data_IF_894821639772
#
_entry.id   IF_894821639772
#
_cell.length_a   1.000
_cell.length_b   1.000
_cell.length_c   1.000
_cell.angle_alpha   90.00
_cell.angle_beta   90.00
_cell.angle_gamma   90.00
#
_symmetry.space_group_name_H-M   'P 1'
#
loop_
_entity.id
_entity.type
_entity.pdbx_description
1 polymer ?
#
# COMPACT_ATOMS: atom_id res chain seq x y z
N UNK A 1 -16.84 -13.14 11.04
CA UNK A 1 -16.56 -12.04 11.67
C UNK A 1 -17.73 -11.13 12.41
N UNK A 2 -17.99 -10.79 13.36
CA UNK A 2 -18.81 -9.81 13.65
C UNK A 2 -19.16 -8.80 13.13
N UNK A 3 -19.48 -7.90 12.44
CA UNK A 3 -19.52 -6.80 11.57
C UNK A 3 -18.67 -5.20 12.28
N UNK A 4 -18.55 -5.30 13.17
CA UNK A 4 -17.56 -4.19 14.47
C UNK A 4 -16.21 -4.53 14.23
N UNK A 5 -15.84 -6.35 13.93
CA UNK A 5 -14.64 -6.47 14.65
C UNK A 5 -13.74 -6.10 12.77
N UNK A 6 -14.33 -6.10 11.82
CA UNK A 6 -14.10 -6.44 10.46
C UNK A 6 -14.01 -4.56 10.17
N UNK A 7 -14.83 -4.08 10.65
CA UNK A 7 -14.78 -2.41 10.28
C UNK A 7 -13.65 -1.34 11.56
N UNK A 8 -13.13 -2.33 12.33
CA UNK A 8 -12.13 -1.94 13.51
C UNK A 8 -10.82 -2.44 12.71
N UNK A 9 -10.56 -3.61 11.72
CA UNK A 9 -9.61 -4.25 11.29
C UNK A 9 -9.24 -2.93 10.38
N UNK A 10 -9.93 -2.96 9.37
CA UNK A 10 -9.83 -1.91 8.06
C UNK A 10 -9.50 -0.08 8.68
N UNK A 11 -9.93 -0.09 10.06
CA UNK A 11 -9.44 1.30 10.56
C UNK A 11 -7.95 1.54 10.66
N UNK A 12 -7.39 -0.16 11.59
CA UNK A 12 -5.67 -0.02 11.00
C UNK A 12 -4.75 -0.28 9.85
N UNK A 13 -5.95 -0.65 8.92
CA UNK A 13 -5.58 -0.35 7.48
C UNK A 13 -5.33 0.98 6.94
N UNK A 14 -6.37 2.00 6.82
CA UNK A 14 -6.32 3.03 6.96
C UNK A 14 -5.04 4.23 7.47
N UNK A 15 -4.98 3.83 8.85
CA UNK A 15 -4.08 3.98 9.88
C UNK A 15 -2.51 4.14 8.82
N UNK A 16 -2.60 2.88 9.01
CA UNK A 16 -0.61 2.19 8.41
C UNK A 16 -0.65 3.14 6.69
N UNK A 17 -1.77 2.98 6.21
CA UNK A 17 -1.60 3.52 4.39
C UNK A 17 -0.69 4.58 4.67
N UNK A 18 -1.00 5.77 5.05
CA UNK A 18 -0.02 6.97 5.44
C UNK A 18 1.37 6.60 5.64
N UNK A 19 1.44 5.80 6.55
CA UNK A 19 3.08 5.27 6.90
C UNK A 19 3.58 4.60 5.47
N UNK A 20 2.77 3.92 5.21
CA UNK A 20 3.42 2.63 3.96
C UNK A 20 3.69 3.49 2.54
N UNK A 21 2.67 4.43 2.15
CA UNK A 21 2.74 5.47 1.30
C UNK A 21 3.47 6.33 0.68
N UNK A 22 4.21 7.09 2.25
CA UNK A 22 5.75 7.84 2.04
C UNK A 22 6.66 6.58 1.57
N UNK A 23 7.01 5.49 2.58
CA UNK A 23 7.79 4.29 2.01
C UNK A 23 8.04 3.68 0.70
N UNK A 24 6.70 3.78 0.19
CA UNK A 24 6.62 3.66 -1.23
C UNK A 24 7.24 4.73 -2.36
N UNK A 25 6.55 5.85 -1.85
CA UNK A 25 7.02 7.46 -2.29
C UNK A 25 8.63 7.70 -2.43
N UNK A 26 8.96 7.52 -1.21
CA UNK A 26 10.75 7.50 -1.21
C UNK A 26 10.83 6.42 -1.67
N UNK A 27 11.28 5.43 -2.26
CA UNK A 27 10.87 4.26 -3.17
C UNK A 27 11.47 4.42 -4.84
N UNK A 28 9.92 5.51 -4.86
CA UNK A 28 10.21 5.67 -6.44
C UNK A 28 10.38 7.23 -6.72
N UNK A 29 10.75 8.16 -5.46
CA UNK A 29 11.26 9.61 -5.65
C UNK A 29 12.38 10.08 -6.06
N UNK A 30 13.17 8.49 -6.29
CA UNK A 30 14.60 8.07 -6.65
C UNK A 30 14.58 8.07 -8.15
N UNK A 31 13.64 7.87 -8.45
CA UNK A 31 13.93 6.89 -10.06
C UNK A 31 13.62 8.37 -10.91
N UNK A 32 14.49 8.30 -12.12
CA UNK A 32 14.52 9.29 -13.38
C UNK A 32 13.97 8.59 -14.55
N UNK A 33 12.99 7.61 -14.49
CA UNK A 33 12.17 7.39 -15.41
C UNK A 33 10.48 7.76 -15.46
N UNK A 34 10.64 8.66 -14.06
CA UNK A 34 8.86 9.60 -13.72
C UNK A 34 9.56 11.11 -13.74
N UNK A 35 8.98 11.76 -14.81
CA UNK A 35 8.54 12.93 -14.94
C UNK A 35 7.71 13.76 -13.56
N UNK A 36 8.45 13.84 -12.65
CA UNK A 36 7.62 14.57 -11.26
C UNK A 36 6.57 15.85 -11.61
N UNK A 37 6.65 16.19 -12.86
CA UNK A 37 5.81 17.38 -12.99
C UNK A 37 5.05 17.21 -13.78
N UNK A 38 4.85 15.92 -14.32
CA UNK A 38 3.69 15.31 -15.18
C UNK A 38 2.84 14.77 -14.21
N UNK A 39 3.70 13.74 -13.34
CA UNK A 39 2.87 13.59 -12.50
C UNK A 39 1.88 13.41 -11.53
N UNK A 40 0.53 13.13 -11.17
CA UNK A 40 -0.39 14.00 -9.67
C UNK A 40 -1.40 12.59 -9.69
N UNK A 41 -1.15 12.62 -8.08
CA UNK A 41 -1.71 11.56 -7.28
C UNK A 41 -3.61 12.14 -7.44
N UNK A 42 -3.99 11.21 -7.71
CA UNK A 42 -5.54 11.05 -7.19
C UNK A 42 -6.05 10.52 -6.55
N UNK A 43 -5.79 9.54 -5.55
CA UNK A 43 -5.78 9.01 -4.17
C UNK A 43 -5.23 7.75 -4.11
N UNK A 44 -5.53 7.64 -2.53
CA UNK A 44 -4.78 6.71 -1.93
C UNK A 44 -6.29 5.71 -1.33
N UNK A 45 -6.00 4.63 -1.36
CA UNK A 45 -7.02 3.56 -0.78
C UNK A 45 -6.33 2.03 -0.27
N UNK A 46 -6.69 2.15 0.61
CA UNK A 46 -6.09 0.96 1.63
C UNK A 46 -7.61 0.07 2.30
N UNK A 47 -7.38 -1.22 2.24
CA UNK A 47 -8.29 -2.72 2.47
C UNK A 47 -7.32 -3.36 3.36
N UNK A 48 -8.57 -4.70 4.38
CA UNK A 48 -7.87 -5.60 4.78
C UNK A 48 -8.09 -6.68 3.55
N UNK A 49 -6.84 -7.48 3.48
CA UNK A 49 -6.61 -8.25 2.82
C UNK A 49 -6.66 -9.47 4.17
N UNK A 50 -8.30 -10.32 3.78
CA UNK A 50 -8.83 -11.33 4.11
C UNK A 50 -7.86 -12.56 3.68
N UNK A 51 -7.63 -12.52 2.70
CA UNK A 51 -6.93 -13.94 2.33
C UNK A 51 -5.49 -14.04 2.74
N UNK A 52 -4.36 -12.90 3.48
CA UNK A 52 -3.06 -13.07 3.65
C UNK A 52 -3.71 -12.70 5.30
N UNK A 53 -4.23 -12.22 6.10
CA UNK A 53 -4.75 -11.98 7.38
C UNK A 53 -4.80 -13.11 7.95
N UNK A 54 -3.78 -13.83 9.00
CA UNK A 54 -4.08 -15.35 10.10
C UNK A 54 -4.94 -14.35 11.43
N UNK A 55 -6.17 -14.51 11.24
CA UNK A 55 -7.03 -14.36 12.65
C UNK A 55 -7.46 -15.66 13.34
N UNK A 56 -6.19 -15.89 14.28
CA UNK A 56 -6.03 -16.38 15.25
C UNK A 56 -6.16 -15.67 16.50
N UNK A 57 -6.88 -16.43 17.36
CA UNK A 57 -7.03 -15.97 18.96
C UNK A 57 -5.58 -15.82 19.38
N UNK A 58 -5.10 -16.63 19.37
CA UNK A 58 -2.96 -16.46 20.23
C UNK A 58 -2.28 -15.96 19.81
N UNK A 59 -2.14 -15.54 18.22
CA UNK A 59 -0.89 -14.77 17.93
C UNK A 59 -1.55 -13.08 17.91
N UNK A 60 -0.34 -12.24 18.37
CA UNK A 60 -0.43 -10.68 18.53
C UNK A 60 -0.67 -10.61 17.58
N UNK A 61 -2.49 -9.90 17.26
CA UNK A 61 -2.63 -9.73 15.74
C UNK A 61 -1.55 -9.00 14.67
N UNK A 62 -1.76 -9.43 13.53
CA UNK A 62 -0.77 -9.10 12.66
C UNK A 62 -1.72 -9.63 11.80
N UNK A 63 -2.13 -8.21 10.91
CA UNK A 63 -3.29 -8.01 9.30
C UNK A 63 -2.48 -7.70 8.28
N UNK A 64 -2.50 -8.11 7.34
CA UNK A 64 -2.32 -7.83 5.89
C UNK A 64 -3.19 -7.03 5.62
N UNK A 65 -2.67 -5.47 4.82
CA UNK A 65 -3.09 -4.89 4.25
C UNK A 65 -2.80 -4.72 2.63
N UNK A 66 -3.95 -4.66 1.82
CA UNK A 66 -3.76 -4.15 0.20
C UNK A 66 -4.13 -2.73 0.66
N UNK A 67 -2.91 -2.29 -0.39
CA UNK A 67 -2.94 -0.63 -0.76
C UNK A 67 -2.79 -0.43 -2.43
N UNK A 68 -3.49 0.84 -3.03
CA UNK A 68 -3.84 1.17 -3.97
C UNK A 68 -3.65 2.69 -3.96
N UNK A 69 -2.29 3.08 -4.97
CA UNK A 69 -1.73 4.11 -5.11
C UNK A 69 -2.18 4.58 -6.41
N UNK A 70 -3.58 5.65 -6.52
CA UNK A 70 -3.32 5.96 -8.17
C UNK A 70 -3.10 7.13 -8.42
N UNK A 71 -2.32 7.64 -9.50
CA UNK A 71 -1.70 8.44 -10.46
C UNK A 71 -2.33 8.50 -11.69
N UNK A 72 -2.13 10.31 -12.16
CA UNK A 72 -2.60 10.55 -13.11
C UNK A 72 -1.29 10.74 -14.09
N UNK A 73 -0.63 10.69 -15.26
CA UNK A 73 0.68 10.80 -15.76
C UNK A 73 0.32 10.88 -17.01
N UNK A 74 0.68 12.04 -17.66
CA UNK A 74 0.85 12.69 -18.85
C UNK A 74 -0.90 12.85 -19.45
N UNK A 75 -1.29 11.61 -20.07
CA UNK A 75 -2.53 11.72 -20.57
C UNK A 75 -3.69 10.27 -19.90
N UNK A 76 -2.77 9.81 -19.25
CA UNK A 76 -3.20 8.19 -18.14
C UNK A 76 -3.43 8.14 -16.96
N UNK A 77 -4.43 7.22 -16.49
CA UNK A 77 -4.46 6.65 -15.20
C UNK A 77 -3.63 5.35 -14.96
N UNK A 78 -2.40 5.51 -14.30
CA UNK A 78 -1.41 4.15 -13.76
C UNK A 78 -1.72 4.02 -12.20
N UNK A 79 -1.90 3.26 -11.39
CA UNK A 79 -1.62 2.28 -10.42
C UNK A 79 -0.71 1.92 -9.83
N UNK A 80 -0.12 2.20 -8.76
CA UNK A 80 0.73 0.95 -8.20
C UNK A 80 -0.40 0.28 -6.84
N UNK A 81 -0.53 -0.83 -7.24
CA UNK A 81 -0.61 -2.03 -6.19
C UNK A 81 0.55 -2.43 -5.03
N UNK A 82 0.21 -2.77 -3.84
CA UNK A 82 1.23 -3.40 -2.46
C UNK A 82 0.26 -3.59 -1.67
N UNK A 83 1.09 -4.28 -0.90
CA UNK A 83 0.74 -4.61 0.65
C UNK A 83 1.48 -4.19 1.51
N UNK A 84 1.20 -4.11 3.06
CA UNK A 84 1.37 -3.83 4.31
C UNK A 84 1.20 -4.60 5.39
N UNK A 85 2.00 -4.77 6.01
CA UNK A 85 1.54 -5.28 7.44
C UNK A 85 1.26 -4.41 9.12
N UNK A 86 0.13 -4.63 9.79
CA UNK A 86 0.04 -4.08 11.01
C UNK A 86 0.19 -4.82 12.09
N UNK A 87 1.35 -4.68 12.93
CA UNK A 87 1.05 -5.48 14.22
C UNK A 87 0.33 -4.78 15.48
N UNK A 88 -1.19 -5.13 15.16
CA UNK A 88 -2.17 -4.17 16.08
C UNK A 88 -1.49 -4.18 17.30
N UNK A 89 -1.22 -4.83 18.21
CA UNK A 89 -0.63 -4.82 19.71
C UNK A 89 0.30 -3.75 20.05
N UNK A 90 1.31 -3.30 18.87
CA UNK A 90 2.43 -3.05 18.27
C UNK A 90 2.29 -1.46 18.17
N UNK A 91 0.72 -0.94 17.69
CA UNK A 91 0.73 0.15 16.76
C UNK A 91 1.34 0.35 15.37
N UNK A 92 2.12 -0.73 15.21
CA UNK A 92 3.62 -0.28 14.13
C UNK A 92 3.09 -1.13 12.93
N UNK A 93 3.47 -0.03 11.63
CA UNK A 93 3.03 -0.63 10.16
C UNK A 93 4.61 -1.24 9.63
N UNK A 94 4.51 -2.41 9.15
CA UNK A 94 5.74 -3.01 8.66
C UNK A 94 5.31 -3.06 6.95
N UNK A 95 6.22 -2.49 6.42
CA UNK A 95 6.13 -2.20 5.31
C UNK A 95 6.96 -3.50 4.69
N UNK A 96 7.01 -4.59 4.12
CA UNK A 96 8.07 -5.75 3.33
C UNK A 96 8.87 -4.99 2.40
N UNK A 97 10.07 -5.10 2.35
CA UNK A 97 11.06 -4.32 1.23
C UNK A 97 10.49 -4.88 0.06
N UNK A 98 10.90 -6.68 -0.58
CA UNK A 98 11.01 -7.12 -1.26
C UNK A 98 9.42 -6.63 -1.95
N UNK A 99 8.09 -6.61 -1.44
CA UNK A 99 7.10 -6.35 -1.77
C UNK A 99 6.62 -5.05 -2.16
N UNK A 100 7.82 -3.72 -1.71
CA UNK A 100 7.46 -2.86 -2.15
C UNK A 100 8.11 -2.54 -2.95
N UNK A 101 9.81 -2.94 -3.31
CA UNK A 101 10.40 -2.73 -4.18
C UNK A 101 9.93 -3.64 -5.82
N UNK A 102 9.23 -4.81 -6.11
CA UNK A 102 8.33 -5.65 -6.64
C UNK A 102 7.01 -4.33 -7.18
N UNK A 103 6.19 -4.08 -6.29
CA UNK A 103 5.29 -3.24 -6.83
C UNK A 103 5.70 -2.11 -6.81
N UNK A 104 6.70 -1.15 -7.25
CA UNK A 104 7.54 0.06 -7.57
C UNK A 104 8.12 -0.73 -9.00
N UNK A 105 8.86 -1.39 -9.11
CA UNK A 105 9.28 -2.00 -10.45
C UNK A 105 7.74 -2.28 -11.45
N UNK A 106 7.17 -2.62 -11.20
CA UNK A 106 5.55 -2.79 -11.61
C UNK A 106 5.11 -1.67 -11.88
N UNK A 107 4.98 -0.64 -11.31
CA UNK A 107 4.46 0.66 -11.64
C UNK A 107 5.81 1.86 -12.44
N UNK A 108 6.74 1.27 -12.48
CA UNK A 108 8.10 2.00 -13.29
C UNK A 108 7.81 1.20 -14.81
N UNK A 109 7.24 -0.17 -14.92
CA UNK A 109 6.90 -0.73 -16.09
C UNK A 109 5.82 0.26 -16.62
N UNK A 110 5.21 0.44 -16.39
CA UNK A 110 3.75 0.99 -16.86
C UNK A 110 3.97 2.29 -17.10
N UNK A 111 5.05 2.82 -16.14
CA UNK A 111 5.52 4.15 -16.74
C UNK A 111 6.28 4.32 -17.75
N UNK A 112 7.13 3.52 -17.97
CA UNK A 112 7.97 3.39 -19.42
C UNK A 112 7.09 2.84 -20.55
N UNK A 113 6.24 1.74 -20.11
CA UNK A 113 6.24 0.84 -21.66
C UNK A 113 5.19 1.63 -22.37
N UNK A 114 4.26 2.76 -21.63
CA UNK A 114 3.15 3.55 -22.24
C UNK A 114 3.33 4.71 -22.99
#
# INVERSE_FOLDING_TARGET
MEKGHAEHLEQFCYQGAEYHERRVFDAISSSDYIDWSEIQLQGTSSRLNYTETILDENHDKVITCDQVINYHYDDKDISLNTSFQVLINEEKTVSNTDVTEQAVTDFMVRVMVN
#
